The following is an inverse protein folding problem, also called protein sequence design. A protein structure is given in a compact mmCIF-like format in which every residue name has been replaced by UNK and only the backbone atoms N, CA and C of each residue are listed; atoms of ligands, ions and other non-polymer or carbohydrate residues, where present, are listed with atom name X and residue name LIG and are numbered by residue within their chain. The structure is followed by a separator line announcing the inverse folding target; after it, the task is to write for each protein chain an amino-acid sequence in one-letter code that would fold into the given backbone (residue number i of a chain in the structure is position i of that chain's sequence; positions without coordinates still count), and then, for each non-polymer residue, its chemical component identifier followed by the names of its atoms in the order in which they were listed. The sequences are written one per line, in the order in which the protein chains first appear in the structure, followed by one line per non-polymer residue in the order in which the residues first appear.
data_IF_776489945340
#
_entry.id   IF_776489945340
#
_cell.length_a   1.000
_cell.length_b   1.000
_cell.length_c   1.000
_cell.angle_alpha   90.00
_cell.angle_beta   90.00
_cell.angle_gamma   90.00
#
_symmetry.space_group_name_H-M   'P 1'
#
loop_
_entity.id
_entity.type
_entity.pdbx_description
1 polymer ?
#
# COMPACT_ATOMS: atom_id res chain seq x y z
N UNK A 1 -10.77 -84.99 24.35
CA UNK A 1 -9.86 -84.90 24.33
C UNK A 1 -9.59 -83.76 23.35
N UNK A 2 -9.99 -82.23 23.57
CA UNK A 2 -10.45 -80.92 22.82
C UNK A 2 -9.04 -80.11 22.84
N UNK A 3 -7.98 -79.81 22.06
CA UNK A 3 -7.29 -78.92 21.45
C UNK A 3 -7.85 -77.61 21.14
N UNK A 4 -7.40 -76.48 21.97
CA UNK A 4 -8.16 -74.81 21.92
C UNK A 4 -7.08 -74.52 21.16
N UNK A 5 -6.82 -74.44 19.81
CA UNK A 5 -6.27 -73.15 19.15
C UNK A 5 -5.92 -71.86 19.52
N UNK A 6 -4.98 -71.40 20.36
CA UNK A 6 -5.50 -69.41 19.96
C UNK A 6 -4.52 -68.95 19.15
N UNK A 7 -5.84 -68.28 18.42
CA UNK A 7 -5.00 -67.27 16.98
C UNK A 7 -4.49 -65.95 18.06
N UNK A 8 -3.49 -65.87 17.62
CA UNK A 8 -2.79 -64.22 18.15
C UNK A 8 -3.15 -63.31 16.82
N UNK A 9 -3.70 -62.50 17.25
CA UNK A 9 -3.48 -61.05 15.70
C UNK A 9 -2.42 -60.44 15.91
N UNK A 10 -2.20 -59.95 15.18
CA UNK A 10 -0.79 -58.76 15.37
C UNK A 10 -1.61 -57.74 14.80
N UNK A 11 -1.21 -56.55 16.28
CA UNK A 11 -1.60 -55.10 16.84
C UNK A 11 -0.66 -54.73 15.55
N UNK A 12 -0.90 -54.19 14.38
CA UNK A 12 -0.72 -52.74 13.40
C UNK A 12 -0.48 -51.45 14.28
N UNK A 13 0.93 -51.32 14.65
CA UNK A 13 0.81 -49.93 15.26
C UNK A 13 0.67 -48.84 13.78
N UNK A 14 -0.54 -48.04 13.92
CA UNK A 14 -0.18 -46.80 12.90
C UNK A 14 0.46 -45.98 13.10
N UNK A 15 1.70 -45.24 12.66
CA UNK A 15 2.52 -44.26 13.14
C UNK A 15 2.04 -43.45 12.19
N UNK A 16 1.14 -42.59 13.06
CA UNK A 16 0.69 -40.78 12.47
C UNK A 16 1.97 -39.70 12.42
N UNK A 17 2.51 -40.02 11.00
CA UNK A 17 3.63 -39.20 10.44
C UNK A 17 2.80 -37.84 10.46
N UNK A 18 3.06 -37.14 11.71
CA UNK A 18 2.08 -35.32 11.53
C UNK A 18 3.03 -34.45 10.17
N UNK A 19 2.52 -34.57 8.85
CA UNK A 19 3.23 -34.04 8.19
C UNK A 19 3.38 -32.34 8.36
N UNK A 20 4.66 -32.06 9.20
CA UNK A 20 4.42 -29.97 9.67
C UNK A 20 4.60 -30.03 7.96
N UNK A 21 3.69 -29.12 7.82
CA UNK A 21 3.53 -28.19 6.29
C UNK A 21 4.55 -26.76 7.12
N UNK A 22 5.50 -26.70 5.90
CA UNK A 22 5.92 -25.45 6.41
C UNK A 22 4.98 -23.98 6.37
N UNK A 23 4.75 -23.05 7.64
CA UNK A 23 3.96 -22.10 7.50
C UNK A 23 4.22 -21.52 5.70
N UNK A 24 3.79 -20.47 5.24
CA UNK A 24 4.01 -20.07 3.56
C UNK A 24 4.97 -19.16 4.36
N UNK A 25 6.15 -18.70 3.97
CA UNK A 25 7.10 -17.67 4.32
C UNK A 25 6.00 -16.39 4.00
N UNK A 26 6.25 -15.68 4.63
CA UNK A 26 5.52 -14.41 4.74
C UNK A 26 6.50 -13.44 3.58
N UNK A 27 5.49 -13.38 1.96
CA UNK A 27 5.82 -12.55 1.46
C UNK A 27 6.56 -11.40 1.43
N UNK A 28 7.84 -10.87 1.01
CA UNK A 28 8.25 -9.24 0.90
C UNK A 28 7.36 -8.06 1.13
N UNK A 29 6.99 -7.08 2.11
CA UNK A 29 6.12 -6.51 2.19
C UNK A 29 7.24 -5.13 1.14
N UNK A 30 5.80 -4.42 0.47
CA UNK A 30 5.84 -3.92 -0.55
C UNK A 30 6.04 -2.36 -0.03
N UNK A 31 6.39 -1.43 -1.00
CA UNK A 31 6.31 0.46 -0.74
C UNK A 31 5.79 0.93 -1.59
N UNK A 32 4.70 1.89 -0.49
CA UNK A 32 3.60 3.17 -1.09
C UNK A 32 4.62 4.47 -0.66
N UNK A 33 5.44 5.05 -1.74
CA UNK A 33 5.25 6.50 -1.82
C UNK A 33 5.19 7.37 -2.39
N UNK A 34 4.68 8.71 -1.43
CA UNK A 34 4.31 10.05 -2.27
C UNK A 34 5.15 10.49 -2.89
N UNK A 35 5.46 11.18 -4.23
CA UNK A 35 6.45 11.77 -4.73
C UNK A 35 6.17 12.99 -4.72
N UNK A 36 5.84 13.78 -3.65
CA UNK A 36 5.66 15.29 -3.76
C UNK A 36 7.11 16.13 -3.25
N UNK A 37 8.04 16.11 -4.36
CA UNK A 37 8.75 16.79 -5.39
C UNK A 37 8.79 17.10 -6.41
N UNK A 38 8.76 18.47 -6.76
CA UNK A 38 8.96 18.36 -8.37
C UNK A 38 10.39 17.32 -8.98
N UNK A 39 9.64 16.84 -9.76
CA UNK A 39 10.21 15.45 -10.98
C UNK A 39 12.04 16.12 -11.97
N UNK A 40 12.51 17.52 -10.66
CA UNK A 40 13.66 17.54 -11.70
C UNK A 40 14.58 16.56 -12.25
N UNK A 41 15.99 17.11 -12.87
CA UNK A 41 16.25 16.03 -13.17
C UNK A 41 17.31 15.38 -12.26
N UNK A 42 17.58 16.78 -11.19
CA UNK A 42 18.92 16.62 -10.28
C UNK A 42 17.93 15.91 -8.89
N UNK A 43 16.65 15.79 -8.90
CA UNK A 43 15.69 15.31 -7.46
C UNK A 43 16.47 13.81 -6.87
N UNK A 44 16.61 13.98 -5.92
CA UNK A 44 17.67 12.97 -4.64
C UNK A 44 16.35 11.78 -4.31
N UNK A 45 14.97 12.79 -4.39
CA UNK A 45 13.87 11.64 -4.07
C UNK A 45 13.62 10.63 -5.38
N UNK A 46 13.23 11.62 -6.90
CA UNK A 46 13.16 10.91 -7.70
C UNK A 46 13.74 10.13 -8.26
N UNK A 47 15.54 10.10 -8.22
CA UNK A 47 16.70 9.37 -8.12
C UNK A 47 16.75 8.38 -7.58
N UNK A 48 16.64 8.56 -5.99
CA UNK A 48 16.54 7.07 -4.95
C UNK A 48 15.33 6.24 -5.26
N UNK A 49 14.18 6.52 -5.73
CA UNK A 49 13.29 5.50 -5.75
C UNK A 49 13.49 4.65 -6.80
N UNK A 50 13.83 5.27 -7.88
CA UNK A 50 14.23 4.72 -9.14
C UNK A 50 14.91 3.94 -8.87
N UNK A 51 16.29 4.25 -8.29
CA UNK A 51 17.23 3.14 -7.88
C UNK A 51 17.10 2.33 -6.65
N UNK A 52 15.94 2.62 -6.16
CA UNK A 52 15.49 1.24 -4.75
C UNK A 52 14.45 0.25 -5.52
N UNK A 53 14.08 0.66 -6.67
CA UNK A 53 13.19 -0.33 -7.06
C UNK A 53 14.09 -1.82 -7.60
N UNK A 54 14.94 -1.52 -7.62
CA UNK A 54 15.61 -2.60 -7.65
C UNK A 54 15.97 -4.06 -6.23
N UNK A 55 15.46 -3.47 -5.76
CA UNK A 55 15.87 -4.30 -3.95
C UNK A 55 14.12 -4.16 -3.66
N UNK A 56 13.20 -3.47 -3.93
CA UNK A 56 11.84 -3.42 -3.21
C UNK A 56 10.92 -3.11 -4.21
N UNK A 57 9.50 -3.99 -4.06
CA UNK A 57 8.82 -3.24 -4.62
C UNK A 57 7.92 -1.98 -4.45
N UNK A 58 8.16 -0.88 -5.46
CA UNK A 58 7.38 0.27 -5.10
C UNK A 58 6.35 0.73 -5.70
N UNK A 59 5.62 1.13 -5.01
CA UNK A 59 3.95 1.85 -5.67
C UNK A 59 4.75 3.79 -5.30
N UNK A 60 4.56 4.08 -6.36
CA UNK A 60 4.78 5.66 -6.61
C UNK A 60 3.42 6.76 -6.22
N UNK A 61 3.52 7.61 -5.86
CA UNK A 61 2.21 8.35 -5.69
C UNK A 61 2.32 9.79 -6.35
N UNK A 62 1.99 9.64 -7.47
CA UNK A 62 2.46 10.95 -8.54
C UNK A 62 1.27 12.12 -8.59
N UNK A 63 1.78 13.37 -7.82
CA UNK A 63 0.69 14.49 -7.67
C UNK A 63 1.70 15.75 -8.33
N UNK A 64 1.20 15.85 -9.71
CA UNK A 64 1.55 17.02 -10.10
C UNK A 64 1.18 18.64 -10.08
N UNK A 65 -0.01 18.44 -9.64
CA UNK A 65 -0.34 19.83 -9.65
C UNK A 65 -1.88 19.60 -8.21
N UNK A 66 -1.97 19.04 -7.51
CA UNK A 66 -2.75 18.33 -6.03
C UNK A 66 -4.06 17.36 -7.42
N UNK A 67 -3.32 17.01 -8.19
CA UNK A 67 -4.05 16.28 -8.94
C UNK A 67 -3.02 16.07 -10.13
N UNK A 68 -3.87 15.57 -11.82
CA UNK A 68 -3.14 15.58 -13.24
C UNK A 68 -2.35 16.67 -13.15
N UNK A 69 -3.19 17.99 -13.02
CA UNK A 69 -2.83 19.35 -13.96
C UNK A 69 -4.01 19.41 -14.98
N UNK A 70 -3.33 20.16 -15.93
CA UNK A 70 -4.02 20.59 -17.32
C UNK A 70 -3.83 20.48 -18.55
N UNK A 71 -2.28 20.02 -18.52
CA UNK A 71 -1.45 19.77 -19.21
C UNK A 71 -0.61 18.33 -19.13
N UNK A 72 0.52 17.84 -19.85
CA UNK A 72 1.80 17.27 -19.96
C UNK A 72 2.49 18.30 -19.44
N UNK A 73 3.02 17.66 -18.33
CA UNK A 73 4.51 18.43 -17.56
C UNK A 73 5.80 17.73 -18.05
N UNK A 74 6.75 18.27 -18.87
CA UNK A 74 7.89 17.57 -19.56
C UNK A 74 8.61 16.92 -18.71
N UNK A 75 8.90 17.14 -17.14
CA UNK A 75 9.63 16.30 -16.15
C UNK A 75 9.07 15.42 -15.56
N UNK A 76 7.42 15.92 -15.27
CA UNK A 76 6.73 14.71 -14.66
C UNK A 76 6.72 13.20 -16.18
N UNK A 77 6.69 14.08 -17.22
CA UNK A 77 6.20 12.66 -18.61
C UNK A 77 7.56 12.01 -18.01
N UNK A 78 8.44 12.26 -18.46
CA UNK A 78 10.52 12.07 -18.68
C UNK A 78 10.52 10.85 -17.04
N UNK A 79 10.05 11.65 -16.15
CA UNK A 79 10.47 10.90 -14.93
C UNK A 79 9.61 9.77 -14.70
N UNK A 80 7.87 9.55 -14.81
CA UNK A 80 7.01 8.58 -14.88
C UNK A 80 7.53 7.27 -15.75
N UNK A 81 7.99 7.81 -16.82
CA UNK A 81 8.39 6.71 -18.11
C UNK A 81 9.55 6.31 -17.19
N UNK A 82 11.02 7.00 -16.77
CA UNK A 82 12.13 6.48 -16.08
C UNK A 82 11.56 5.39 -14.75
N UNK A 83 10.37 5.46 -14.11
CA UNK A 83 10.05 4.88 -12.91
C UNK A 83 9.50 3.91 -13.64
N UNK A 84 8.54 3.85 -14.31
CA UNK A 84 7.97 2.89 -15.62
C UNK A 84 8.74 1.87 -16.05
N UNK A 85 9.78 2.14 -16.64
CA UNK A 85 10.80 1.31 -17.15
C UNK A 85 11.79 0.69 -16.02
N UNK A 86 11.54 0.87 -15.07
CA UNK A 86 12.72 0.33 -13.79
C UNK A 86 11.17 -0.63 -13.13
N UNK A 87 10.51 -1.14 -13.37
CA UNK A 87 9.24 -1.66 -12.93
C UNK A 87 8.41 -1.08 -11.47
N UNK A 88 8.57 0.58 -11.35
CA UNK A 88 7.84 1.00 -10.71
C UNK A 88 6.56 1.22 -10.88
N UNK A 89 5.09 0.82 -9.84
CA UNK A 89 3.77 0.93 -10.43
C UNK A 89 3.77 2.29 -9.78
N UNK A 90 2.92 3.08 -10.92
CA UNK A 90 2.30 4.44 -10.52
C UNK A 90 0.99 4.61 -10.07
N UNK A 91 0.86 5.21 -9.14
CA UNK A 91 -0.85 5.80 -8.69
C UNK A 91 -0.84 6.92 -9.17
N UNK A 92 -1.97 7.69 -9.56
CA UNK A 92 -2.38 9.00 -9.59
C UNK A 92 -2.83 9.63 -8.47
N UNK A 93 -2.65 10.59 -7.91
CA UNK A 93 -3.42 11.39 -6.80
C UNK A 93 -4.84 12.46 -7.34
N UNK A 94 -5.64 11.81 -6.89
CA UNK A 94 -6.54 12.47 -6.47
C UNK A 94 -7.13 12.81 -5.06
N UNK A 95 -7.73 14.15 -4.67
CA UNK A 95 -8.82 13.96 -3.74
C UNK A 95 -9.94 14.01 -3.56
N UNK A 96 -10.57 14.38 -2.29
CA UNK A 96 -12.31 13.63 -2.26
C UNK A 96 -12.73 14.88 -1.49
N UNK A 97 -11.93 15.47 -0.56
CA UNK A 97 -12.16 16.35 0.45
C UNK A 97 -13.72 15.38 1.33
N UNK A 98 -12.88 14.18 2.04
CA UNK A 98 -13.70 13.18 2.74
C UNK A 98 -15.12 13.55 2.34
N UNK A 99 -15.04 13.30 0.58
CA UNK A 99 -16.94 13.04 0.25
C UNK A 99 -17.01 14.30 -0.28
N UNK A 100 -16.96 15.28 0.03
CA UNK A 100 -17.76 16.77 -0.41
C UNK A 100 -17.04 17.20 -1.62
N UNK A 101 -16.05 17.14 -1.88
CA UNK A 101 -15.39 17.28 -3.34
C UNK A 101 -16.55 16.63 -4.17
N UNK A 102 -16.87 17.53 -5.57
CA UNK A 102 -18.16 17.09 -6.88
C UNK A 102 -17.33 15.61 -7.43
N UNK A 103 -18.58 14.80 -7.25
CA UNK A 103 -18.03 13.42 -8.06
C UNK A 103 -17.14 13.60 -9.43
N UNK A 104 -18.27 14.55 -9.59
CA UNK A 104 -17.89 14.93 -11.59
C UNK A 104 -16.57 15.15 -11.61
N UNK A 105 -15.74 16.37 -10.47
CA UNK A 105 -14.34 16.67 -10.27
C UNK A 105 -13.22 15.16 -10.66
N UNK A 106 -13.92 14.70 -9.54
CA UNK A 106 -12.95 13.60 -9.15
C UNK A 106 -12.85 12.54 -10.04
N UNK A 107 -14.00 12.30 -11.03
CA UNK A 107 -14.14 11.61 -12.04
C UNK A 107 -13.21 11.86 -13.01
N UNK A 108 -13.54 13.57 -13.41
CA UNK A 108 -12.87 14.22 -14.67
C UNK A 108 -11.32 14.08 -14.29
N UNK A 109 -10.65 14.06 -12.72
CA UNK A 109 -8.65 14.25 -12.88
C UNK A 109 -8.46 12.65 -13.22
N UNK A 110 -9.64 11.55 -12.57
CA UNK A 110 -8.62 10.39 -13.08
C UNK A 110 -8.61 10.06 -14.61
N UNK A 111 -9.36 10.74 -15.17
CA UNK A 111 -9.54 10.41 -16.89
C UNK A 111 -8.65 11.64 -16.95
N UNK A 112 -8.46 11.94 -16.77
CA UNK A 112 -7.08 13.83 -17.08
C UNK A 112 -5.82 12.70 -16.70
N UNK A 113 -5.53 11.89 -15.98
CA UNK A 113 -4.27 11.33 -15.42
C UNK A 113 -4.23 10.05 -16.47
N UNK A 114 -5.40 9.78 -17.11
CA UNK A 114 -5.33 8.75 -18.03
C UNK A 114 -4.73 9.16 -19.42
N UNK A 115 -4.98 10.18 -19.86
CA UNK A 115 -5.01 10.98 -20.60
C UNK A 115 -3.64 11.39 -21.00
N UNK A 116 -3.21 12.01 -20.01
CA UNK A 116 -1.83 12.71 -19.71
C UNK A 116 -0.78 12.02 -19.66
N UNK A 117 -0.81 11.40 -18.78
CA UNK A 117 0.18 10.33 -18.06
C UNK A 117 -0.29 8.74 -17.95
N UNK A 118 -0.15 8.02 -19.62
CA UNK A 118 -0.74 6.56 -19.90
C UNK A 118 -0.28 5.90 -18.91
N UNK A 119 1.08 5.88 -18.32
CA UNK A 119 1.86 4.71 -17.63
C UNK A 119 1.16 4.81 -15.82
N UNK A 120 0.31 5.90 -15.42
CA UNK A 120 -0.40 5.61 -14.22
C UNK A 120 -1.32 5.32 -14.21
N UNK A 121 -1.35 3.27 -13.68
CA UNK A 121 -2.25 2.83 -14.19
C UNK A 121 -2.97 2.20 -12.59
N UNK A 122 -2.58 3.21 -11.79
CA UNK A 122 -2.85 2.74 -10.62
C UNK A 122 -3.51 4.31 -10.05
N UNK A 123 -4.43 4.33 -9.03
CA UNK A 123 -5.45 5.31 -8.30
C UNK A 123 -4.67 5.87 -6.72
N UNK A 124 -4.43 6.67 -5.84
CA UNK A 124 -4.42 6.79 -4.91
C UNK A 124 -5.57 8.52 -5.18
N UNK A 125 -6.62 7.95 -3.76
CA UNK A 125 -7.60 8.30 -3.67
C UNK A 125 -7.47 9.09 -2.17
N UNK A 126 -7.10 10.40 -2.48
CA UNK A 126 -6.55 11.56 -0.29
C UNK A 126 -7.84 11.79 -0.27
N UNK A 127 -7.67 12.18 0.89
CA UNK A 127 -8.68 12.79 1.68
C UNK A 127 -10.06 11.33 1.41
N UNK A 128 -9.86 10.40 1.76
CA UNK A 128 -10.78 9.69 1.98
C UNK A 128 -11.36 9.77 3.11
N UNK A 129 -13.16 9.92 3.29
CA UNK A 129 -13.91 9.81 4.26
C UNK A 129 -13.81 8.18 5.28
N UNK A 130 -14.25 8.39 6.71
CA UNK A 130 -14.33 6.91 6.86
C UNK A 130 -15.53 6.50 7.52
N UNK A 131 -16.80 7.63 7.03
CA UNK A 131 -17.98 7.68 7.87
C UNK A 131 -18.98 7.16 6.34
N UNK A 132 -19.81 5.86 6.71
CA UNK A 132 -20.42 4.77 6.20
C UNK A 132 -21.59 5.85 5.31
N UNK A 133 -21.75 6.91 5.18
CA UNK A 133 -22.75 7.58 4.64
C UNK A 133 -21.92 8.21 3.15
N UNK A 134 -21.00 7.62 3.45
CA UNK A 134 -19.99 7.87 1.96
C UNK A 134 -19.52 6.72 1.17
N UNK A 135 -20.15 5.81 1.34
CA UNK A 135 -19.87 4.52 0.55
C UNK A 135 -20.22 4.70 -0.42
N UNK A 136 -21.35 5.08 -1.04
CA UNK A 136 -22.13 5.59 -2.29
C UNK A 136 -20.76 5.85 -3.32
N UNK A 137 -20.17 7.58 -2.44
CA UNK A 137 -19.39 7.72 -3.16
C UNK A 137 -18.36 7.73 -4.03
N UNK A 138 -17.36 6.64 -2.76
CA UNK A 138 -16.55 5.66 -3.39
C UNK A 138 -16.50 4.79 -4.14
N UNK A 139 -18.18 3.96 -4.15
CA UNK A 139 -18.53 3.08 -4.92
C UNK A 139 -18.42 3.67 -6.32
N UNK A 140 -18.92 4.81 -6.24
CA UNK A 140 -18.84 5.44 -7.64
C UNK A 140 -17.34 5.53 -8.45
N UNK A 141 -16.57 6.18 -7.40
CA UNK A 141 -15.30 6.04 -7.99
C UNK A 141 -14.67 5.18 -8.25
N UNK A 142 -14.70 3.83 -7.51
CA UNK A 142 -13.84 2.09 -8.37
C UNK A 142 -14.30 2.27 -8.59
N UNK A 143 -16.32 1.94 -8.84
CA UNK A 143 -16.43 1.27 -10.34
C UNK A 143 -15.85 2.75 -11.69
N UNK A 144 -16.11 3.87 -11.69
CA UNK A 144 -15.58 4.56 -12.49
C UNK A 144 -13.77 4.14 -12.99
N UNK A 145 -12.85 3.79 -11.71
CA UNK A 145 -11.74 3.00 -11.62
C UNK A 145 -11.54 2.06 -12.22
N UNK A 146 -12.57 1.04 -12.47
CA UNK A 146 -12.29 0.13 -13.09
C UNK A 146 -12.96 0.07 -14.81
N UNK A 147 -13.53 0.76 -14.90
CA UNK A 147 -13.74 1.11 -16.16
C UNK A 147 -13.01 2.02 -17.43
N UNK A 148 -12.10 2.71 -16.26
CA UNK A 148 -11.05 3.61 -17.04
C UNK A 148 -9.69 2.41 -17.38
N UNK A 149 -10.31 1.48 -16.30
CA UNK A 149 -8.79 0.56 -16.51
C UNK A 149 -7.46 0.47 -15.73
N UNK A 150 -7.50 1.33 -14.42
CA UNK A 150 -7.17 1.31 -13.37
C UNK A 150 -7.05 -0.27 -12.93
N UNK A 151 -6.13 -0.77 -12.34
CA UNK A 151 -6.09 -2.26 -11.83
C UNK A 151 -6.12 -2.41 -10.17
N UNK A 152 -6.13 -1.06 -9.60
CA UNK A 152 -5.78 -1.29 -8.02
C UNK A 152 -6.66 0.77 -7.85
N UNK A 153 -7.05 0.86 -6.47
CA UNK A 153 -7.31 2.17 -5.61
C UNK A 153 -6.24 2.04 -4.57
N UNK A 154 -5.30 3.20 -4.17
CA UNK A 154 -5.50 3.04 -2.87
C UNK A 154 -6.42 4.22 -1.91
N UNK A 155 -7.05 3.97 -0.80
CA UNK A 155 -7.74 5.04 -0.89
C UNK A 155 -7.55 5.27 0.80
N UNK A 156 -7.02 6.68 0.88
CA UNK A 156 -6.02 7.36 2.18
C UNK A 156 -7.15 8.23 2.67
N UNK A 157 -8.30 7.25 4.36
CA UNK A 157 -8.61 7.62 5.08
C UNK A 157 -7.63 8.53 6.21
N UNK A 158 -6.77 7.62 6.05
CA UNK A 158 -5.10 7.92 7.07
C UNK A 158 -5.51 7.14 8.75
N UNK A 159 -6.10 6.39 8.88
CA UNK A 159 -6.87 6.02 10.17
C UNK A 159 -8.29 4.78 10.01
N UNK A 160 -7.89 4.02 10.71
CA UNK A 160 -9.21 3.20 11.00
C UNK A 160 -10.41 3.71 9.66
N UNK A 161 -10.88 2.40 9.30
CA UNK A 161 -11.90 2.72 8.65
C UNK A 161 -13.08 1.89 8.31
N UNK A 162 -14.13 1.68 7.96
CA UNK A 162 -15.37 0.63 8.00
C UNK A 162 -14.54 -0.49 7.08
N UNK A 163 -14.70 -1.59 7.13
CA UNK A 163 -14.30 -2.59 6.09
C UNK A 163 -15.15 -2.88 5.02
N UNK A 164 -16.10 -2.00 5.29
CA UNK A 164 -17.12 -1.88 3.67
C UNK A 164 -16.18 -0.66 2.84
N UNK A 165 -15.50 -0.10 3.44
CA UNK A 165 -14.82 0.97 2.06
C UNK A 165 -13.65 0.00 1.67
N UNK A 166 -13.09 -1.32 1.55
CA UNK A 166 -12.08 -2.16 1.21
C UNK A 166 -13.15 -3.10 0.56
N UNK A 167 -13.83 -3.50 0.85
CA UNK A 167 -14.77 -4.71 0.35
C UNK A 167 -15.95 -4.39 -1.15
N UNK A 168 -16.47 -3.31 -0.66
CA UNK A 168 -17.96 -2.83 -1.68
C UNK A 168 -17.39 -2.34 -3.53
N UNK A 169 -15.68 -2.93 -3.76
CA UNK A 169 -15.38 -2.00 -4.47
C UNK A 169 -15.47 -3.35 -5.58
N UNK A 170 -15.51 -2.65 -6.89
CA UNK A 170 -15.25 -3.73 -8.41
C UNK A 170 -14.06 -3.77 -8.70
N UNK A 171 -12.98 -3.48 -8.19
CA UNK A 171 -11.61 -3.06 -8.02
C UNK A 171 -10.66 -3.55 -7.18
N UNK A 172 -9.53 -3.61 -6.92
CA UNK A 172 -9.02 -4.09 -5.57
C UNK A 172 -8.89 -2.71 -5.55
N UNK A 173 -8.95 -2.82 -3.89
CA UNK A 173 -8.57 -1.69 -3.19
C UNK A 173 -7.76 -2.13 -1.73
N UNK A 174 -6.75 -1.02 -1.68
CA UNK A 174 -5.36 -0.89 -0.48
C UNK A 174 -6.25 0.50 0.06
N UNK A 175 -6.40 0.11 1.74
CA UNK A 175 -6.65 1.31 2.55
C UNK A 175 -5.72 1.92 3.57
N UNK A 176 -5.36 2.74 3.22
CA UNK A 176 -4.01 3.39 4.14
C UNK A 176 -4.48 3.85 5.72
N UNK A 177 -4.70 2.65 6.90
CA UNK A 177 -5.12 2.58 7.56
C UNK A 177 -4.19 3.63 8.71
N UNK A 178 -2.86 4.22 8.31
CA UNK A 178 -2.31 4.61 9.22
C UNK A 178 -1.97 5.52 8.52
N UNK A 179 -2.17 7.24 8.94
CA UNK A 179 -1.08 8.27 8.13
C UNK A 179 -0.75 9.41 9.66
N UNK A 180 0.38 9.29 10.05
CA UNK A 180 0.13 9.98 11.09
C UNK A 180 1.67 9.61 12.06
N UNK A 181 1.97 10.98 12.52
CA UNK A 181 3.53 10.55 13.29
C UNK A 181 3.72 9.56 14.16
N UNK A 182 5.07 9.25 14.30
CA UNK A 182 5.27 7.95 14.67
C UNK A 182 5.07 7.99 16.25
N UNK A 183 4.39 8.94 16.91
CA UNK A 183 4.35 8.80 18.58
C UNK A 183 3.15 8.26 18.57
N UNK A 184 2.51 8.51 17.52
CA UNK A 184 0.89 7.39 17.73
C UNK A 184 0.95 5.84 17.43
N UNK A 185 2.24 5.53 16.00
CA UNK A 185 2.14 4.31 15.76
C UNK A 185 2.30 2.84 16.43
N UNK A 186 3.41 3.50 18.04
CA UNK A 186 3.55 1.76 18.32
C UNK A 186 2.18 1.42 19.38
N UNK A 187 1.26 2.53 19.95
CA UNK A 187 0.20 2.28 20.05
C UNK A 187 -1.20 2.09 19.47
N UNK A 188 -1.03 1.81 18.07
CA UNK A 188 -2.32 1.98 17.01
C UNK A 188 -2.45 0.45 16.99
N UNK A 189 -3.68 0.67 17.17
CA UNK A 189 -4.44 -0.75 17.23
C UNK A 189 -5.35 -0.74 15.86
N UNK A 190 -5.02 -1.80 14.85
CA UNK A 190 -5.84 -1.59 13.53
C UNK A 190 -7.03 -2.28 14.08
N UNK A 191 -8.31 -2.32 13.07
CA UNK A 191 -9.42 -3.01 13.35
C UNK A 191 -9.46 -4.13 13.24
N UNK A 192 -10.32 -4.96 13.80
CA UNK A 192 -10.35 -6.56 13.87
C UNK A 192 -10.47 -7.21 12.69
N UNK A 193 -10.85 -6.79 11.35
CA UNK A 193 -10.72 -6.89 10.09
C UNK A 193 -9.51 -7.02 9.79
N UNK A 194 -8.90 -6.16 10.07
CA UNK A 194 -7.35 -5.92 8.89
C UNK A 194 -6.58 -7.53 9.37
N UNK A 195 -6.49 -7.63 10.13
CA UNK A 195 -6.31 -9.39 10.25
C UNK A 195 -6.47 -10.30 9.73
N UNK A 196 -7.99 -10.26 9.34
CA UNK A 196 -8.79 -11.30 8.64
C UNK A 196 -8.91 -11.29 7.12
N UNK A 197 -7.85 -10.37 6.52
CA UNK A 197 -8.01 -9.84 5.14
C UNK A 197 -6.50 -10.25 4.39
N UNK A 198 -6.40 -10.19 3.47
CA UNK A 198 -4.86 -9.92 3.04
C UNK A 198 -4.03 -9.01 3.43
N UNK A 199 -2.78 -9.52 3.41
CA UNK A 199 -2.02 -8.19 3.90
C UNK A 199 -2.34 -6.68 2.95
N UNK A 200 -1.90 -7.24 1.61
CA UNK A 200 -1.96 -6.29 0.64
C UNK A 200 -3.46 -5.20 0.19
N UNK A 201 -4.14 -5.64 1.24
CA UNK A 201 -5.55 -4.65 1.28
C UNK A 201 -4.93 -3.57 2.08
N UNK A 202 -3.72 -3.26 2.60
CA UNK A 202 -3.63 -2.46 3.96
C UNK A 202 -2.64 -1.62 3.30
N UNK A 203 -2.60 -0.14 3.81
CA UNK A 203 -0.91 0.36 3.55
C UNK A 203 -0.67 1.56 5.32
N UNK A 204 0.24 2.05 5.15
CA UNK A 204 0.74 2.54 6.15
C UNK A 204 1.66 4.12 5.86
N UNK A 205 1.58 4.95 6.38
CA UNK A 205 2.66 5.99 6.08
C UNK A 205 3.06 6.88 7.98
N UNK A 206 4.21 6.87 8.36
CA UNK A 206 4.71 6.51 9.34
C UNK A 206 5.63 8.44 9.62
N UNK A 207 5.55 9.18 9.45
CA UNK A 207 5.53 11.02 9.52
C UNK A 207 6.57 10.71 10.92
N UNK A 208 7.38 11.77 11.00
CA UNK A 208 8.45 12.38 12.20
C UNK A 208 9.23 11.13 12.86
N UNK A 209 9.95 10.41 12.09
CA UNK A 209 10.46 8.94 12.86
C UNK A 209 11.48 9.40 12.42
N UNK A 210 12.20 9.80 13.53
CA UNK A 210 13.80 10.76 13.72
C UNK A 210 14.64 9.79 13.43
N UNK A 211 14.68 8.67 13.63
CA UNK A 211 16.12 7.15 13.89
C UNK A 211 15.61 6.01 13.27
N UNK A 212 16.67 5.17 12.51
CA UNK A 212 16.73 4.15 11.94
C UNK A 212 16.36 3.12 12.87
N UNK A 213 16.42 2.62 14.14
CA UNK A 213 15.76 2.00 14.87
C UNK A 213 14.56 2.21 15.24
N UNK A 214 13.82 3.65 15.15
CA UNK A 214 12.47 3.66 15.03
C UNK A 214 11.88 3.47 13.83
N UNK A 215 12.71 3.82 12.84
CA UNK A 215 12.05 2.87 10.95
C UNK A 215 12.41 1.62 11.39
N UNK A 216 12.94 0.94 11.71
CA UNK A 216 12.89 -0.82 11.72
C UNK A 216 11.66 -1.34 12.46
N UNK A 217 11.13 -0.48 13.99
CA UNK A 217 10.27 -0.61 14.50
C UNK A 217 8.72 -0.38 14.25
N UNK A 218 8.86 0.29 13.03
CA UNK A 218 7.71 0.64 12.59
C UNK A 218 7.26 -0.12 11.22
N UNK A 219 8.47 -0.65 10.87
CA UNK A 219 8.22 -1.52 9.69
C UNK A 219 7.68 -2.86 10.33
N UNK A 220 8.53 -3.20 11.58
CA UNK A 220 8.05 -4.80 12.12
C UNK A 220 7.01 -4.51 12.30
N UNK A 221 6.09 -3.54 12.89
CA UNK A 221 4.72 -3.63 13.60
C UNK A 221 3.71 -3.49 12.45
N UNK A 222 4.39 -3.01 11.58
CA UNK A 222 3.45 -3.04 10.43
C UNK A 222 3.21 -4.16 9.49
N UNK A 223 4.14 -5.15 9.84
CA UNK A 223 3.93 -6.49 9.72
C UNK A 223 3.52 -7.46 10.54
N UNK A 224 3.67 -7.40 11.29
CA UNK A 224 2.59 -7.89 12.53
C UNK A 224 1.18 -7.56 12.28
N UNK A 225 1.10 -6.48 12.05
CA UNK A 225 -0.25 -5.62 11.90
C UNK A 225 -0.95 -5.99 10.58
N UNK A 226 -0.15 -6.87 9.46
CA UNK A 226 -1.01 -7.26 8.22
C UNK A 226 -0.87 -5.92 7.31
N UNK A 227 0.00 -5.44 7.85
CA UNK A 227 0.20 -4.25 6.63
C UNK A 227 0.98 -4.70 5.56
N UNK A 228 1.23 -4.53 4.21
CA UNK A 228 1.89 -4.73 3.19
C UNK A 228 2.67 -3.05 2.73
N UNK A 229 1.92 -2.34 2.33
CA UNK A 229 2.18 -1.33 1.71
C UNK A 229 2.52 -0.26 2.95
N UNK A 230 3.99 0.11 2.52
CA UNK A 230 4.67 0.85 4.01
C UNK A 230 5.62 2.08 3.28
N UNK A 231 5.58 3.12 4.00
CA UNK A 231 6.41 3.94 4.00
C UNK A 231 6.67 4.44 5.37
N UNK A 232 7.88 5.05 5.78
CA UNK A 232 8.54 5.73 7.01
C UNK A 232 9.30 7.02 6.52
N UNK A 233 9.23 8.06 7.35
CA UNK A 233 9.93 9.20 6.84
C UNK A 233 10.28 10.14 8.48
N UNK A 234 11.78 10.28 8.65
CA UNK A 234 12.16 10.81 9.44
C UNK A 234 11.47 12.75 9.36
N UNK A 235 11.45 12.71 7.96
CA UNK A 235 10.46 14.39 8.26
C UNK A 235 9.21 14.54 8.85
N UNK A 236 8.82 15.66 8.74
CA UNK A 236 7.11 16.35 8.90
C UNK A 236 6.78 17.25 8.55
N UNK A 237 5.83 18.35 9.35
CA UNK A 237 5.28 19.21 8.51
C UNK A 237 4.51 19.58 7.84
N UNK A 238 4.50 20.35 6.94
CA UNK A 238 3.44 20.16 6.06
C UNK A 238 2.85 19.78 4.55
N UNK A 239 4.56 19.30 4.31
CA UNK A 239 4.87 18.18 3.04
C UNK A 239 5.93 17.30 4.05
N UNK A 240 5.66 16.38 4.20
CA UNK A 240 7.09 14.98 4.76
C UNK A 240 7.51 14.12 3.79
N UNK A 241 6.81 14.55 2.57
CA UNK A 241 7.28 13.81 1.27
C UNK A 241 8.08 14.35 0.23
N UNK A 242 8.62 15.34 0.28
CA UNK A 242 9.55 16.06 -0.32
C UNK A 242 11.01 16.00 -0.45
N UNK A 243 11.31 14.66 0.65
CA UNK A 243 12.83 14.34 0.72
C UNK A 243 12.92 12.73 0.96
N UNK A 244 13.65 12.12 0.57
CA UNK A 244 13.95 10.76 1.05
C UNK A 244 14.43 10.30 2.47
N UNK A 245 13.98 9.71 3.35
CA UNK A 245 14.31 9.58 4.75
C UNK A 245 15.91 9.59 4.69
N UNK A 246 16.64 9.76 5.97
CA UNK A 246 18.34 9.47 6.29
C UNK A 246 18.67 7.97 6.08
N UNK A 247 17.86 7.43 6.50
CA UNK A 247 17.85 5.91 6.59
C UNK A 247 17.40 4.85 5.16
N UNK A 248 17.20 5.62 3.73
CA UNK A 248 16.56 5.23 2.62
C UNK A 248 16.86 3.71 2.74
N UNK A 249 18.39 3.82 2.57
CA UNK A 249 19.15 1.96 2.26
C UNK A 249 18.31 1.14 3.13
N UNK A 250 18.51 1.52 4.01
CA UNK A 250 18.18 0.55 5.25
C UNK A 250 16.52 0.32 5.62
N UNK A 251 15.57 0.83 5.36
CA UNK A 251 13.93 1.09 5.16
C UNK A 251 14.05 0.48 4.24
N UNK A 252 14.43 0.51 2.72
CA UNK A 252 14.49 -0.53 2.07
C UNK A 252 14.60 -1.74 1.87
N UNK A 253 15.88 -1.96 2.31
CA UNK A 253 15.71 -3.39 2.92
C UNK A 253 15.38 -3.87 3.75
N UNK A 254 14.81 -3.19 4.85
CA UNK A 254 14.26 -3.90 5.66
C UNK A 254 12.68 -4.15 5.52
N UNK A 255 11.92 -3.94 4.62
CA UNK A 255 10.80 -3.47 3.81
C UNK A 255 10.79 -4.99 2.89
N UNK A 256 12.04 -4.81 1.92
CA UNK A 256 11.81 -6.32 1.01
C UNK A 256 12.38 -7.79 1.84
N UNK A 257 12.89 -7.18 3.36
CA UNK A 257 13.20 -8.52 3.73
C UNK A 257 11.75 -9.34 3.94
N UNK A 258 11.65 -11.06 4.33
CA UNK A 258 10.42 -11.45 4.76
C UNK A 258 9.92 -11.60 5.95
#
# INVERSE_FOLDING_TARGET
MFRFLRHSAPCAAFALTCLITPAPEADAARMLIPMYAYPTAGSALWNGVRDASATVDITAIINPANGPGTSVDANYQRRIAELDARGVKLAGYVYTGYGTRPLADVLADMDTFRALYPQVTLLFVDEQSNDVATLEYYAAIHAHAAAAGYARVFGNPGTNTPEAFTTSASIPVTTVIYESPYSGWPAYAADSYVGARPAGDFAMMVTNVGTAARMRECVDLAKARNVDYIYVTHDKGANPYDALPTYWSEETARIAAP
#
